data_IF_108716398124
#
_entry.id   IF_108716398124
#
_cell.length_a   1.000
_cell.length_b   1.000
_cell.length_c   1.000
_cell.angle_alpha   90.00
_cell.angle_beta   90.00
_cell.angle_gamma   90.00
#
_symmetry.space_group_name_H-M   'P 1'
#
loop_
_entity.id
_entity.type
_entity.pdbx_description
1 polymer ?
#
# COMPACT_ATOMS: atom_id res chain seq x y z
N UNK A 1 1.50 38.74 14.59
CA UNK A 1 1.94 37.89 15.32
C UNK A 1 1.22 36.34 15.05
N UNK A 2 2.42 35.10 14.89
CA UNK A 2 2.14 34.35 14.59
C UNK A 2 1.84 33.79 15.82
N UNK A 3 0.08 33.14 16.00
CA UNK A 3 -0.50 31.99 16.71
C UNK A 3 0.36 30.48 16.41
N UNK A 4 1.16 29.92 17.10
CA UNK A 4 1.43 28.09 17.04
C UNK A 4 0.26 27.95 17.58
N UNK A 5 -0.77 27.52 16.70
CA UNK A 5 -1.84 26.58 17.06
C UNK A 5 -0.77 25.13 18.08
N UNK A 6 -1.17 25.40 19.29
CA UNK A 6 -0.88 23.68 20.18
C UNK A 6 -1.18 22.91 19.27
N UNK A 7 -0.23 21.90 18.91
CA UNK A 7 -0.29 20.08 18.24
C UNK A 7 -1.03 19.92 19.64
N UNK A 8 -2.60 19.48 19.13
CA UNK A 8 -3.51 18.91 19.78
C UNK A 8 -2.68 17.67 20.13
N UNK A 9 -2.80 17.27 21.38
CA UNK A 9 -2.10 15.92 21.77
C UNK A 9 -2.93 14.66 21.30
N UNK A 10 -2.84 14.28 20.48
CA UNK A 10 -3.39 13.13 20.05
C UNK A 10 -3.16 12.24 20.97
N UNK A 11 -4.79 11.81 21.71
CA UNK A 11 -4.86 10.32 22.76
C UNK A 11 -5.15 9.68 21.87
N UNK A 12 -3.75 8.35 21.88
CA UNK A 12 -3.66 7.49 21.62
C UNK A 12 -4.96 6.72 22.03
N UNK A 13 -5.93 6.01 21.75
CA UNK A 13 -6.99 5.19 21.52
C UNK A 13 -6.78 4.44 22.81
N UNK A 14 -7.31 4.06 23.78
CA UNK A 14 -7.06 2.71 24.82
C UNK A 14 -7.30 1.04 24.43
N UNK A 15 -8.02 1.52 23.18
CA UNK A 15 -7.93 -0.08 22.28
C UNK A 15 -7.56 0.08 20.87
N UNK A 16 -6.61 -0.58 20.78
CA UNK A 16 -6.41 -0.49 19.14
C UNK A 16 -7.32 -2.40 18.46
N UNK A 17 -7.57 -1.95 17.26
CA UNK A 17 -8.15 -3.00 16.92
C UNK A 17 -7.08 -3.66 16.40
N UNK A 18 -7.15 -4.92 16.43
CA UNK A 18 -5.84 -6.06 15.72
C UNK A 18 -5.65 -6.20 14.45
N UNK A 19 -7.19 -6.11 13.79
CA UNK A 19 -7.15 -5.91 12.57
C UNK A 19 -7.72 -4.71 11.55
N UNK A 20 -7.22 -4.11 10.60
CA UNK A 20 -7.53 -2.89 9.75
C UNK A 20 -7.43 -3.55 8.60
N UNK A 21 -8.46 -3.20 7.63
CA UNK A 21 -9.30 -3.37 5.94
C UNK A 21 -8.88 -1.99 5.56
N UNK A 22 -7.76 -2.00 4.64
CA UNK A 22 -8.47 -0.44 3.63
C UNK A 22 -8.55 -0.82 2.33
N UNK A 23 -9.39 -0.36 1.91
CA UNK A 23 -9.49 0.01 0.24
C UNK A 23 -9.12 1.34 -0.26
N UNK A 24 -8.25 0.68 -0.85
CA UNK A 24 -7.49 2.01 -1.69
C UNK A 24 -8.26 2.17 -3.11
N UNK A 25 -8.34 3.60 -2.92
CA UNK A 25 -9.27 4.43 -3.71
C UNK A 25 -8.89 5.91 -3.71
N UNK A 26 -9.27 6.56 -4.81
CA UNK A 26 -8.96 7.90 -4.72
C UNK A 26 -7.61 8.61 -5.26
N UNK A 27 -6.73 7.63 -5.69
CA UNK A 27 -5.45 7.82 -6.18
C UNK A 27 -5.35 9.01 -7.62
N UNK A 28 -5.96 8.45 -8.31
CA UNK A 28 -6.36 8.46 -9.92
C UNK A 28 -7.00 10.05 -9.30
N UNK A 29 -7.95 10.52 -9.11
CA UNK A 29 -8.85 11.47 -8.74
C UNK A 29 -7.87 12.46 -7.79
N UNK A 30 -7.00 12.12 -6.67
CA UNK A 30 -6.20 13.04 -6.04
C UNK A 30 -5.03 13.34 -7.00
N UNK A 31 -4.44 12.70 -7.85
CA UNK A 31 -3.47 13.35 -8.83
C UNK A 31 -4.06 13.95 -9.69
N UNK A 32 -5.28 14.45 -10.17
CA UNK A 32 -5.88 15.14 -10.98
C UNK A 32 -6.41 16.64 -10.49
N UNK A 33 -6.55 16.34 -8.62
CA UNK A 33 -6.71 17.52 -8.50
C UNK A 33 -5.40 18.52 -8.46
N UNK A 34 -3.95 17.91 -8.70
CA UNK A 34 -3.11 18.43 -8.15
C UNK A 34 -2.36 18.54 -10.16
N UNK A 35 -3.34 18.11 -11.48
CA UNK A 35 -2.74 18.54 -12.53
C UNK A 35 -1.70 17.45 -13.10
N UNK A 36 -1.82 16.10 -12.30
CA UNK A 36 -0.73 15.37 -12.71
C UNK A 36 -1.87 14.23 -13.53
N UNK A 37 -0.83 13.21 -14.06
CA UNK A 37 -1.32 12.08 -14.38
C UNK A 37 -2.03 10.87 -13.41
N UNK A 38 -3.20 10.46 -13.59
CA UNK A 38 -3.54 9.45 -12.60
C UNK A 38 -2.64 8.23 -12.35
N UNK A 39 -1.50 8.01 -12.87
CA UNK A 39 -0.26 6.92 -12.20
C UNK A 39 0.25 7.71 -11.77
N UNK A 40 0.20 8.73 -11.62
CA UNK A 40 1.04 9.54 -10.24
C UNK A 40 0.80 9.13 -9.54
N UNK A 41 -0.91 9.55 -9.29
CA UNK A 41 -1.20 8.71 -7.43
C UNK A 41 -1.62 7.56 -7.10
N UNK A 42 -0.83 6.85 -8.24
CA UNK A 42 -1.22 5.17 -7.92
C UNK A 42 0.55 4.95 -7.14
N UNK A 43 1.35 5.65 -7.78
CA UNK A 43 2.79 5.57 -7.31
C UNK A 43 2.61 6.46 -6.06
N UNK A 44 2.34 7.65 -5.78
CA UNK A 44 2.03 7.87 -4.33
C UNK A 44 1.10 7.48 -3.38
N UNK A 45 0.33 6.48 -3.77
CA UNK A 45 -0.45 5.10 -2.84
C UNK A 45 0.65 4.45 -2.37
N UNK A 46 1.55 4.11 -2.92
CA UNK A 46 2.50 2.99 -2.62
C UNK A 46 3.59 3.64 -1.43
N UNK A 47 4.21 4.68 -1.54
CA UNK A 47 4.66 5.05 -0.34
C UNK A 47 3.83 5.38 0.67
N UNK A 48 2.47 5.70 0.62
CA UNK A 48 1.68 5.47 1.66
C UNK A 48 1.19 4.75 2.15
N UNK A 49 1.19 3.36 1.50
CA UNK A 49 0.76 2.29 2.23
C UNK A 49 2.13 1.83 2.68
N UNK A 50 3.71 1.68 2.43
CA UNK A 50 4.43 1.79 3.11
C UNK A 50 4.43 2.52 4.72
N UNK A 51 4.31 3.99 4.27
CA UNK A 51 3.79 4.89 5.60
C UNK A 51 2.71 4.52 6.80
N UNK A 52 1.96 4.07 6.23
CA UNK A 52 0.34 3.72 7.07
C UNK A 52 0.55 2.12 7.65
N UNK A 53 1.46 1.33 7.12
CA UNK A 53 1.80 -0.41 7.43
C UNK A 53 2.90 0.31 8.63
N UNK A 54 3.96 1.09 8.48
CA UNK A 54 4.48 1.05 9.23
C UNK A 54 3.98 1.41 10.95
N UNK A 55 3.14 3.08 10.47
CA UNK A 55 2.11 3.68 11.62
C UNK A 55 1.12 2.54 12.12
N UNK A 56 0.79 1.50 11.89
CA UNK A 56 -0.08 0.72 12.14
C UNK A 56 0.57 -0.12 12.90
N UNK A 57 1.56 -0.39 12.80
CA UNK A 57 2.84 -1.56 13.03
C UNK A 57 2.95 -1.09 14.87
N UNK A 58 3.58 0.68 14.55
CA UNK A 58 3.90 1.20 15.58
C UNK A 58 2.99 1.24 17.30
N UNK A 59 1.51 1.33 16.37
CA UNK A 59 0.54 1.45 17.35
C UNK A 59 -0.14 0.06 17.72
N UNK A 60 0.52 -1.30 17.44
CA UNK A 60 0.25 -2.51 17.81
C UNK A 60 -0.77 -3.36 16.86
N UNK A 61 -1.22 -2.63 15.96
CA UNK A 61 -2.25 -3.56 14.95
C UNK A 61 -1.65 -4.44 14.21
N UNK A 62 -2.07 -5.87 14.37
CA UNK A 62 -1.11 -7.51 14.31
C UNK A 62 -2.06 -7.06 12.51
N UNK A 63 -2.47 -7.06 12.07
CA UNK A 63 -3.02 -7.44 10.43
C UNK A 63 -3.46 -5.83 10.14
N UNK A 64 -2.59 -5.64 8.80
CA UNK A 64 -3.32 -5.03 7.66
C UNK A 64 -3.68 -5.47 6.52
N UNK A 65 -5.06 -5.77 6.27
CA UNK A 65 -5.42 -6.18 4.50
C UNK A 65 -5.43 -5.10 4.31
N UNK A 66 -5.19 -4.88 3.20
CA UNK A 66 -4.90 -4.10 1.65
C UNK A 66 -5.56 -4.02 0.33
N UNK A 67 -6.73 -3.75 -0.20
CA UNK A 67 -7.64 -4.30 -1.09
C UNK A 67 -7.04 -3.23 -2.35
N UNK A 68 -5.54 -4.04 -3.16
CA UNK A 68 -5.54 -3.19 -3.60
C UNK A 68 -5.83 -3.25 -5.63
N UNK A 69 -6.22 -4.63 -5.71
CA UNK A 69 -6.61 -4.60 -7.23
C UNK A 69 -7.82 -5.26 -7.38
N UNK A 70 -9.78 -5.16 -7.82
CA UNK A 70 -10.27 -6.12 -8.31
C UNK A 70 -10.34 -6.01 -9.46
N UNK A 71 -11.26 -7.85 -9.54
CA UNK A 71 -11.63 -8.53 -11.03
C UNK A 71 -12.38 -7.16 -12.18
N UNK A 72 -12.86 -5.96 -11.33
CA UNK A 72 -13.42 -4.83 -12.10
C UNK A 72 -12.73 -4.13 -12.32
N UNK A 73 -11.30 -3.47 -11.79
CA UNK A 73 -10.26 -3.05 -12.38
C UNK A 73 -9.88 -3.11 -13.94
N UNK A 74 -9.72 -4.95 -14.18
CA UNK A 74 -9.37 -4.86 -15.67
C UNK A 74 -9.94 -4.27 -16.56
N UNK A 75 -11.43 -3.51 -16.61
CA UNK A 75 -11.96 -2.98 -17.48
C UNK A 75 -11.39 -1.52 -17.58
N UNK A 76 -11.02 -0.96 -17.29
CA UNK A 76 -9.34 0.21 -16.74
C UNK A 76 -8.71 -0.23 -18.58
N UNK A 77 -8.47 1.34 -18.69
CA UNK A 77 -7.66 1.50 -19.62
C UNK A 77 -6.43 0.82 -19.82
N UNK A 78 -5.83 0.18 -21.11
CA UNK A 78 -4.84 -1.09 -20.74
C UNK A 78 -3.75 -0.25 -20.43
N UNK A 79 -3.72 0.69 -20.46
CA UNK A 79 -2.05 1.08 -20.45
C UNK A 79 -2.57 1.97 -18.65
N UNK A 80 -3.35 2.26 -18.04
CA UNK A 80 -3.44 2.28 -16.42
C UNK A 80 -3.13 0.88 -15.56
N UNK A 81 -3.96 -0.07 -16.50
CA UNK A 81 -3.73 -1.52 -15.91
C UNK A 81 -2.21 -2.07 -15.88
N UNK A 82 -1.84 -2.07 -17.15
CA UNK A 82 -0.38 -2.57 -17.04
C UNK A 82 0.90 -1.50 -16.30
N UNK A 83 0.35 -0.08 -15.90
CA UNK A 83 0.73 0.59 -14.90
C UNK A 83 0.75 0.24 -13.35
N UNK A 84 -0.60 0.22 -13.42
CA UNK A 84 -0.93 -0.64 -11.93
C UNK A 84 -0.52 -2.30 -11.85
N UNK A 85 -0.42 -2.66 -12.62
CA UNK A 85 0.44 -4.35 -12.40
C UNK A 85 1.54 -4.15 -12.55
N UNK A 86 2.76 -3.20 -13.25
CA UNK A 86 3.91 -3.02 -12.39
C UNK A 86 4.01 -2.29 -11.53
N UNK A 87 3.48 -2.23 -10.63
CA UNK A 87 2.99 -1.43 -8.94
C UNK A 87 4.25 -2.40 -8.36
N UNK A 88 3.53 -3.70 -7.84
CA UNK A 88 4.16 -4.48 -6.85
C UNK A 88 5.82 -4.63 -7.50
N UNK A 89 5.95 -4.86 -8.82
CA UNK A 89 7.74 -5.04 -9.17
C UNK A 89 8.70 -3.60 -8.33
N UNK A 90 7.62 -2.41 -8.59
CA UNK A 90 8.49 -1.52 -8.32
C UNK A 90 8.44 -1.46 -6.62
N UNK A 91 7.27 -1.72 -5.78
CA UNK A 91 7.05 -1.67 -4.76
C UNK A 91 8.11 -3.01 -3.63
N UNK A 92 8.73 -4.04 -4.28
CA UNK A 92 9.12 -4.83 -3.73
C UNK A 92 10.90 -4.50 -3.75
N UNK A 93 11.21 -3.30 -4.88
CA UNK A 93 12.35 -2.76 -4.76
C UNK A 93 12.54 -1.82 -3.93
N UNK A 94 11.72 -0.83 -3.95
CA UNK A 94 11.66 0.53 -3.61
C UNK A 94 11.14 0.49 -1.58
N UNK A 95 9.97 -0.34 -1.48
CA UNK A 95 9.89 -0.34 -0.18
C UNK A 95 9.90 -2.05 0.73
N UNK A 96 10.34 -2.90 0.31
CA UNK A 96 9.76 -4.17 1.02
C UNK A 96 11.09 -4.85 1.47
N UNK A 97 12.71 -3.72 1.29
CA UNK A 97 13.15 -4.36 2.26
C UNK A 97 13.62 -3.22 3.50
N UNK A 98 12.90 -2.12 3.44
CA UNK A 98 12.28 -1.59 4.84
C UNK A 98 11.28 -1.86 5.82
N UNK A 99 10.15 -2.70 5.20
CA UNK A 99 9.10 -3.21 5.90
C UNK A 99 9.69 -4.64 6.19
N UNK A 100 10.51 -5.53 5.66
CA UNK A 100 11.20 -6.32 5.99
C UNK A 100 12.28 -5.86 7.51
N UNK A 101 12.97 -5.22 7.18
CA UNK A 101 13.67 -4.29 8.60
C UNK A 101 12.87 -3.47 9.60
N UNK A 102 11.63 -3.59 9.33
CA UNK A 102 10.48 -3.70 10.54
C UNK A 102 9.70 -4.81 10.71
N UNK A 103 9.84 -5.67 10.70
CA UNK A 103 9.17 -7.35 10.51
C UNK A 103 8.20 -7.78 10.58
N UNK A 104 7.79 -6.35 9.04
CA UNK A 104 6.28 -7.20 8.74
C UNK A 104 6.56 -7.82 7.79
N UNK A 105 5.76 -9.08 8.13
CA UNK A 105 5.40 -9.97 7.04
C UNK A 105 4.62 -9.82 5.90
N UNK A 106 4.55 -10.07 4.88
CA UNK A 106 3.54 -9.84 4.15
C UNK A 106 3.45 -11.56 3.45
N UNK A 107 2.18 -11.10 2.56
CA UNK A 107 1.23 -11.96 2.34
C UNK A 107 -0.19 -11.59 1.51
N UNK A 108 0.30 -12.30 0.36
CA UNK A 108 -1.14 -12.23 -1.23
C UNK A 108 -1.87 -12.79 -1.04
N UNK A 109 -2.76 -12.65 -1.14
CA UNK A 109 -4.89 -13.29 -1.12
C UNK A 109 -5.49 -12.70 -2.37
N UNK A 110 -6.05 -13.97 -2.65
CA UNK A 110 -6.90 -13.48 -4.11
C UNK A 110 -6.02 -14.61 -4.97
N UNK A 111 -6.67 -14.04 -6.09
CA UNK A 111 -6.41 -15.15 -7.66
C UNK A 111 -5.40 -14.44 -8.35
N UNK A 112 -4.01 -15.01 -8.58
CA UNK A 112 -3.14 -14.85 -9.22
C UNK A 112 -3.38 -15.31 -10.60
N UNK A 113 -3.80 -15.87 -11.12
CA UNK A 113 -4.00 -16.28 -12.75
C UNK A 113 -3.84 -15.87 -13.83
N UNK A 114 -4.86 -14.20 -13.54
CA UNK A 114 -4.69 -13.06 -14.47
C UNK A 114 -3.36 -12.25 -14.19
N UNK A 115 -2.16 -12.66 -13.66
CA UNK A 115 -1.75 -11.40 -12.91
C UNK A 115 -0.40 -11.72 -13.82
N UNK A 116 0.63 -10.60 -14.61
CA UNK A 116 1.34 -10.93 -15.38
C UNK A 116 2.78 -11.26 -14.81
N UNK A 117 3.41 -12.39 -15.17
CA UNK A 117 4.55 -13.41 -14.73
C UNK A 117 5.80 -12.24 -13.56
N UNK A 118 5.94 -10.98 -14.36
CA UNK A 118 6.49 -10.07 -13.28
C UNK A 118 6.05 -10.01 -12.32
N UNK A 119 4.81 -9.19 -11.71
CA UNK A 119 3.81 -8.88 -10.98
C UNK A 119 4.04 -10.18 -9.81
N UNK A 120 3.29 -11.18 -10.42
CA UNK A 120 3.49 -12.45 -9.34
C UNK A 120 5.11 -12.98 -8.76
N UNK A 121 6.01 -12.59 -9.70
CA UNK A 121 7.29 -13.22 -9.08
C UNK A 121 7.69 -12.01 -8.13
N UNK A 122 7.22 -10.84 -8.28
CA UNK A 122 7.54 -9.95 -7.22
C UNK A 122 6.91 -10.24 -6.09
N UNK A 123 5.56 -10.75 -5.56
CA UNK A 123 4.61 -11.06 -4.47
C UNK A 123 5.09 -12.12 -4.31
N UNK A 124 5.67 -13.11 -4.91
CA UNK A 124 6.29 -14.38 -4.26
C UNK A 124 7.53 -14.01 -3.43
N UNK A 125 8.73 -13.29 -3.94
CA UNK A 125 10.02 -12.73 -3.34
C UNK A 125 9.57 -11.83 -2.44
N UNK A 126 8.74 -10.99 -2.43
CA UNK A 126 8.06 -10.33 -0.82
C UNK A 126 7.31 -11.66 0.20
N UNK A 127 6.57 -12.65 -0.11
CA UNK A 127 6.11 -13.63 0.75
C UNK A 127 7.59 -14.15 1.35
N UNK A 128 8.14 -14.61 0.39
CA UNK A 128 9.73 -15.53 0.83
C UNK A 128 10.72 -14.38 1.47
N UNK A 129 10.82 -12.89 1.39
CA UNK A 129 12.08 -12.62 2.05
C UNK A 129 10.99 -12.21 3.81
N UNK A 130 10.08 -11.67 3.64
CA UNK A 130 9.32 -11.87 5.16
C UNK A 130 8.57 -12.98 5.93
N UNK A 131 9.11 -14.06 5.30
CA UNK A 131 7.83 -15.19 5.56
C UNK A 131 8.36 -15.24 7.24
N UNK A 132 9.30 -15.21 7.45
CA UNK A 132 10.41 -15.41 8.95
C UNK A 132 9.53 -14.12 10.20
N UNK A 133 9.27 -13.14 9.59
CA UNK A 133 8.77 -12.17 10.14
C UNK A 133 7.27 -12.32 11.28
#
# INVERSE_FOLDING_TARGET
MFSFKKKEKIEIPLQIPRHIGIIMDGNGRWAKKRMQPRIFGHKSGMETLQNVTIAAKELGVQVLTVYAFSTENWSRPEKEVSFIMNLPVEFYDRYVPELHRNNVKIQMIGDTERLPKATYEALCKAEELTQLN
#
